data_IF_156362367083
#
_entry.id   IF_156362367083
#
_cell.length_a   1.000
_cell.length_b   1.000
_cell.length_c   1.000
_cell.angle_alpha   90.00
_cell.angle_beta   90.00
_cell.angle_gamma   90.00
#
_symmetry.space_group_name_H-M   'P 1'
#
loop_
_entity.id
_entity.type
_entity.pdbx_description
1 polymer ?
#
# COMPACT_ATOMS: atom_id res chain seq x y z
N UNK A 1 18.53 -20.75 19.74
CA UNK A 1 19.84 -19.25 19.31
C UNK A 1 18.67 -18.60 18.92
N UNK A 2 17.92 -17.35 19.73
CA UNK A 2 16.52 -16.55 18.85
C UNK A 2 17.39 -15.99 17.70
N UNK A 3 16.33 -16.56 16.75
CA UNK A 3 16.89 -16.01 15.15
C UNK A 3 15.56 -14.58 14.62
N UNK A 4 15.65 -13.95 16.15
CA UNK A 4 15.12 -12.50 15.71
C UNK A 4 16.51 -11.61 16.10
N UNK A 5 17.27 -11.37 14.71
CA UNK A 5 18.01 -10.05 14.32
C UNK A 5 17.13 -9.21 13.81
N UNK A 6 16.83 -8.38 14.86
CA UNK A 6 16.59 -6.73 14.07
C UNK A 6 17.51 -6.11 13.56
N UNK A 7 17.77 -5.92 12.26
CA UNK A 7 18.75 -5.34 11.52
C UNK A 7 18.28 -3.71 11.58
N UNK A 8 18.08 -2.95 12.52
CA UNK A 8 17.86 -1.67 12.50
C UNK A 8 19.21 -0.67 10.95
N UNK A 9 18.21 -0.19 10.45
CA UNK A 9 18.98 0.38 9.28
C UNK A 9 19.64 -0.54 8.17
N UNK A 10 19.15 -1.50 8.33
CA UNK A 10 19.72 -2.43 7.12
C UNK A 10 19.60 -2.06 5.57
N UNK A 11 18.26 -1.66 5.09
CA UNK A 11 17.55 -1.15 4.39
C UNK A 11 18.54 -0.44 3.54
N UNK A 12 18.75 0.60 4.23
CA UNK A 12 19.97 1.72 3.52
C UNK A 12 20.92 1.57 3.41
N UNK A 13 21.97 0.64 4.04
CA UNK A 13 23.04 -0.43 3.85
C UNK A 13 22.89 -1.17 2.25
N UNK A 14 21.79 -1.92 2.32
CA UNK A 14 21.65 -2.88 1.21
C UNK A 14 21.30 -1.55 -0.06
N UNK A 15 20.80 -0.67 0.07
CA UNK A 15 20.71 -0.11 -1.06
C UNK A 15 21.76 0.69 -1.33
N UNK A 16 22.59 0.99 -0.62
CA UNK A 16 24.01 1.35 -1.24
C UNK A 16 24.61 0.29 -1.66
N UNK A 17 24.85 -0.91 -1.43
CA UNK A 17 25.26 -2.32 -2.05
C UNK A 17 24.54 -2.40 -3.20
N UNK A 18 23.25 -2.54 -3.45
CA UNK A 18 22.82 -2.82 -4.50
C UNK A 18 22.95 -1.40 -5.76
N UNK A 19 23.31 -0.23 -5.53
CA UNK A 19 23.10 0.82 -6.33
C UNK A 19 24.66 0.76 -6.97
N UNK A 20 25.50 0.34 -5.99
CA UNK A 20 26.68 0.03 -6.88
C UNK A 20 27.22 -1.40 -7.78
N UNK A 21 26.49 -2.42 -7.05
CA UNK A 21 26.06 -3.39 -8.05
C UNK A 21 25.03 -3.02 -9.30
N UNK A 22 24.29 -2.64 -9.41
CA UNK A 22 23.52 -1.61 -10.25
C UNK A 22 24.21 -0.93 -11.46
N UNK A 23 25.38 -0.29 -10.35
CA UNK A 23 25.68 0.77 -11.28
C UNK A 23 27.07 -0.38 -12.25
N UNK A 24 27.52 -1.05 -11.85
CA UNK A 24 28.69 -2.10 -12.33
C UNK A 24 28.45 -2.61 -13.30
N UNK A 25 26.78 -3.44 -13.13
CA UNK A 25 26.16 -3.98 -14.43
C UNK A 25 25.68 -3.58 -15.68
N UNK A 26 25.80 -2.51 -15.59
CA UNK A 26 25.18 -1.05 -16.37
C UNK A 26 23.63 -1.63 -16.17
N UNK A 27 22.98 -1.54 -15.12
CA UNK A 27 21.74 -1.66 -15.42
C UNK A 27 21.13 -0.28 -16.09
N UNK A 28 20.24 -0.26 -16.82
CA UNK A 28 19.12 1.11 -16.79
C UNK A 28 18.62 1.94 -15.62
N UNK A 29 18.34 3.17 -15.48
CA UNK A 29 18.23 3.77 -14.56
C UNK A 29 17.24 3.61 -13.84
N UNK A 30 15.64 2.75 -14.83
CA UNK A 30 14.19 2.52 -14.76
C UNK A 30 14.43 1.50 -13.42
N UNK A 31 15.19 0.58 -14.24
CA UNK A 31 15.67 -0.58 -13.31
C UNK A 31 16.33 -0.43 -11.72
N UNK A 32 17.05 0.41 -12.07
CA UNK A 32 18.19 0.93 -10.53
C UNK A 32 16.87 1.26 -10.05
N UNK A 33 16.48 2.52 -10.41
CA UNK A 33 15.12 3.63 -9.42
C UNK A 33 14.22 2.18 -8.97
N UNK A 34 13.51 1.16 -9.55
CA UNK A 34 12.62 0.15 -9.11
C UNK A 34 13.08 -0.67 -7.86
N UNK A 35 14.64 -1.14 -8.14
CA UNK A 35 15.29 -2.04 -7.59
C UNK A 35 15.39 -1.41 -5.97
N UNK A 36 16.26 -0.07 -5.85
CA UNK A 36 16.68 0.20 -5.34
C UNK A 36 15.35 1.02 -4.29
N UNK A 37 14.28 1.34 -4.79
CA UNK A 37 12.56 1.49 -4.46
C UNK A 37 11.87 0.11 -3.43
N UNK A 38 12.37 -1.23 -4.33
CA UNK A 38 11.86 -1.97 -3.27
C UNK A 38 12.55 -1.97 -2.26
N UNK A 39 13.98 -2.50 -2.07
CA UNK A 39 14.98 -2.39 -1.25
C UNK A 39 14.94 -1.43 0.26
N UNK A 40 14.62 -0.44 -0.12
CA UNK A 40 14.00 0.82 0.54
C UNK A 40 12.65 0.41 1.41
N UNK A 41 12.11 -0.21 1.01
CA UNK A 41 10.40 0.25 1.49
C UNK A 41 10.53 -1.83 1.95
N UNK A 42 11.33 -2.56 1.41
CA UNK A 42 10.57 -4.14 1.96
C UNK A 42 10.44 -4.39 2.89
N UNK A 43 10.74 -3.66 4.10
CA UNK A 43 10.35 -3.60 5.50
C UNK A 43 8.97 -3.44 6.04
N UNK A 44 7.95 -2.86 4.93
CA UNK A 44 6.83 -2.23 5.77
C UNK A 44 5.65 -3.01 5.76
N UNK A 45 5.00 -2.50 7.11
CA UNK A 45 3.61 -3.29 6.98
C UNK A 45 2.49 -3.89 6.62
N UNK A 46 2.11 -4.96 5.75
CA UNK A 46 1.30 -4.86 4.87
C UNK A 46 -0.02 -5.81 5.57
N UNK A 47 -1.03 -4.93 6.24
CA UNK A 47 -2.36 -5.68 6.48
C UNK A 47 -2.99 -5.71 5.16
N UNK A 48 -3.74 -7.35 5.87
CA UNK A 48 -5.08 -7.57 4.40
C UNK A 48 -6.40 -6.69 4.79
N UNK A 49 -6.47 -5.52 4.69
CA UNK A 49 -7.59 -4.63 5.06
C UNK A 49 -7.51 -3.47 4.00
N UNK A 50 -8.84 -2.70 3.90
CA UNK A 50 -8.74 -1.42 2.97
C UNK A 50 -7.92 -0.63 2.87
N UNK A 51 -7.65 -0.14 4.66
CA UNK A 51 -7.35 0.69 5.04
C UNK A 51 -6.10 0.99 4.78
N UNK A 52 -5.25 -0.04 4.96
CA UNK A 52 -3.54 -0.82 4.61
C UNK A 52 -3.61 -0.64 3.26
N UNK A 53 -3.90 -1.55 2.42
CA UNK A 53 -4.16 -1.06 1.04
C UNK A 53 -4.06 -0.16 1.01
N UNK A 54 -5.06 0.73 1.00
CA UNK A 54 -5.66 2.14 0.72
C UNK A 54 -4.23 3.23 1.01
N UNK A 55 -3.94 3.00 2.05
CA UNK A 55 -2.75 3.85 2.34
C UNK A 55 -1.23 3.22 1.45
N UNK A 56 -1.20 2.12 1.19
CA UNK A 56 -0.47 1.80 0.66
C UNK A 56 -0.26 2.10 -0.96
N UNK A 57 -1.41 1.97 -1.45
CA UNK A 57 -1.80 2.42 -3.03
C UNK A 57 -1.29 4.50 -3.36
N UNK A 58 -1.46 4.72 -2.09
CA UNK A 58 -1.55 6.36 -2.02
C UNK A 58 -0.09 6.62 -1.90
N UNK A 59 0.56 6.03 -1.20
CA UNK A 59 1.70 6.23 -0.48
C UNK A 59 2.60 5.61 -1.74
N UNK A 60 2.66 4.66 -2.39
CA UNK A 60 3.74 4.23 -3.16
C UNK A 60 3.51 4.05 -4.77
N UNK A 61 1.92 4.42 -5.14
CA UNK A 61 1.03 3.93 -6.14
C UNK A 61 1.13 2.23 -6.68
N UNK A 62 -0.15 2.23 -7.60
CA UNK A 62 -0.47 0.69 -7.37
C UNK A 62 0.48 -0.27 -8.27
N UNK A 63 0.93 0.79 -8.98
CA UNK A 63 2.09 -0.39 -9.81
C UNK A 63 3.36 -1.24 -8.75
N UNK A 64 4.15 -0.07 -8.06
CA UNK A 64 4.94 -0.33 -7.12
C UNK A 64 4.69 -0.85 -5.59
N UNK A 65 3.24 -0.75 -5.46
CA UNK A 65 2.78 -1.24 -4.02
C UNK A 65 2.80 -2.87 -4.01
N UNK A 66 2.26 -3.05 -5.81
CA UNK A 66 1.74 -4.62 -5.77
C UNK A 66 3.44 -5.55 -5.92
N UNK A 67 4.29 -4.24 -6.48
CA UNK A 67 5.56 -5.43 -6.31
C UNK A 67 5.90 -5.24 -4.89
N UNK A 68 5.76 -4.77 -4.13
CA UNK A 68 6.12 -4.71 -2.63
C UNK A 68 5.52 -5.66 -1.96
N UNK A 69 4.18 -6.07 -2.28
CA UNK A 69 3.34 -7.14 -1.91
C UNK A 69 4.22 -8.76 -2.38
N UNK A 70 4.38 -8.40 -3.58
CA UNK A 70 4.98 -9.60 -4.35
C UNK A 70 6.99 -10.09 -3.16
N UNK A 71 7.41 -8.72 -3.12
CA UNK A 71 8.60 -8.95 -2.52
C UNK A 71 8.30 -9.95 -0.89
N UNK A 72 7.66 -9.60 -0.28
CA UNK A 72 6.77 -9.92 0.91
C UNK A 72 6.63 -11.64 0.76
N UNK A 73 5.54 -12.32 -0.11
CA UNK A 73 5.66 -12.91 -0.93
C UNK A 73 6.83 -14.11 -0.89
N UNK A 74 7.76 -13.52 -1.79
CA UNK A 74 9.13 -14.05 -2.13
C UNK A 74 9.68 -14.40 -1.18
N UNK A 75 10.01 -12.96 -0.62
CA UNK A 75 10.80 -13.50 1.07
C UNK A 75 10.43 -14.65 2.02
N UNK A 76 9.03 -14.72 1.95
CA UNK A 76 8.25 -15.95 2.92
C UNK A 76 7.64 -17.02 2.21
N UNK A 77 8.65 -17.18 1.05
CA UNK A 77 8.79 -18.65 0.06
C UNK A 77 9.96 -19.27 0.25
N UNK A 78 10.88 -18.05 0.59
CA UNK A 78 12.60 -18.42 1.03
C UNK A 78 12.76 -18.89 2.50
N UNK A 79 11.58 -18.72 3.29
CA UNK A 79 11.16 -19.11 4.71
C UNK A 79 11.33 -20.11 5.01
N UNK A 80 11.67 -21.07 6.27
CA UNK A 80 10.80 -22.32 6.72
C UNK A 80 10.10 -22.92 6.07
N UNK A 81 9.26 -24.04 5.67
CA UNK A 81 7.63 -24.53 5.59
C UNK A 81 7.13 -24.16 6.60
N UNK A 82 7.35 -24.09 7.67
CA UNK A 82 6.66 -23.99 9.20
C UNK A 82 5.84 -22.26 8.94
N UNK A 83 6.37 -21.07 7.96
CA UNK A 83 6.02 -20.14 7.87
C UNK A 83 5.47 -20.09 5.76
N UNK A 84 4.75 -20.90 5.66
CA UNK A 84 4.35 -20.97 4.39
C UNK A 84 2.94 -20.25 4.47
N UNK A 85 1.89 -20.63 5.56
CA UNK A 85 1.04 -20.11 5.71
C UNK A 85 0.79 -18.50 5.82
N UNK A 86 1.74 -18.16 5.87
CA UNK A 86 2.23 -16.50 5.38
C UNK A 86 2.01 -16.08 3.97
N UNK A 87 1.78 -17.20 3.46
CA UNK A 87 2.16 -16.76 1.54
C UNK A 87 0.55 -16.52 1.17
N UNK A 88 -0.36 -17.20 1.59
CA UNK A 88 -1.66 -17.32 1.87
C UNK A 88 -2.13 -15.50 1.95
N UNK A 89 -1.67 -14.75 2.80
CA UNK A 89 -1.88 -13.65 3.49
C UNK A 89 -1.30 -12.74 2.40
N UNK A 90 -0.14 -12.70 1.95
CA UNK A 90 -0.03 -12.12 0.47
C UNK A 90 -0.26 -12.03 -0.75
N UNK A 91 -0.82 -13.76 -0.97
CA UNK A 91 -1.88 -13.66 -2.20
C UNK A 91 -3.36 -12.84 -1.92
N UNK A 92 -3.82 -12.79 -0.58
CA UNK A 92 -4.86 -12.32 -0.16
C UNK A 92 -4.75 -10.89 -0.51
N UNK A 93 -3.92 -10.23 0.22
CA UNK A 93 -3.44 -9.02 0.02
C UNK A 93 -3.61 -8.41 -1.47
N UNK A 94 -2.52 -8.94 -2.69
CA UNK A 94 -2.19 -9.03 -3.70
C UNK A 94 -3.55 -8.46 -4.41
N UNK A 95 -4.36 -10.19 -3.94
CA UNK A 95 -6.17 -10.17 -4.69
C UNK A 95 -6.95 -8.77 -4.50
N UNK A 96 -6.94 -8.55 -2.96
CA UNK A 96 -7.82 -7.22 -2.32
C UNK A 96 -7.48 -5.92 -3.30
N UNK A 97 -5.83 -6.11 -3.04
CA UNK A 97 -5.26 -4.59 -3.54
C UNK A 97 -5.64 -4.32 -5.50
N UNK A 98 -5.98 -5.72 -5.99
CA UNK A 98 -6.70 -5.98 -7.49
C UNK A 98 -7.98 -5.32 -7.42
N UNK A 99 -8.82 -6.11 -6.90
CA UNK A 99 -10.15 -6.08 -6.93
C UNK A 99 -10.08 -4.25 -5.98
N UNK A 100 -9.68 -3.57 -5.13
CA UNK A 100 -9.51 -2.09 -4.72
C UNK A 100 -9.38 -1.33 -6.26
N UNK A 101 -8.74 -1.86 -6.88
CA UNK A 101 -8.11 -0.97 -7.89
C UNK A 101 -9.42 -0.99 -8.94
N UNK A 102 -9.64 -2.27 -9.49
CA UNK A 102 -11.19 -1.89 -10.16
C UNK A 102 -11.62 -1.87 -9.86
N UNK A 103 -12.19 -1.40 -8.87
CA UNK A 103 -13.62 -0.63 -8.35
C UNK A 103 -13.25 0.44 -8.01
N UNK A 104 -12.15 1.23 -8.28
CA UNK A 104 -11.84 2.82 -8.25
C UNK A 104 -12.83 4.05 -7.22
N UNK A 105 -12.78 3.12 -6.16
CA UNK A 105 -13.25 4.02 -5.30
C UNK A 105 -12.51 5.44 -5.01
N UNK A 106 -13.41 6.56 -4.36
CA UNK A 106 -12.66 7.93 -4.43
C UNK A 106 -11.14 7.57 -3.26
N UNK A 107 -10.38 7.91 -3.25
CA UNK A 107 -9.25 8.13 -2.47
C UNK A 107 -8.87 9.43 -1.92
N UNK A 108 -9.71 9.95 -2.26
CA UNK A 108 -9.76 11.68 -1.47
C UNK A 108 -11.15 12.22 -1.31
N UNK A 109 -11.71 13.33 -1.25
CA UNK A 109 -12.59 14.70 -0.50
C UNK A 109 -12.96 14.70 -2.05
N UNK A 110 -12.00 15.05 -3.05
CA UNK A 110 -12.41 15.65 -4.28
C UNK A 110 -12.74 14.52 -5.49
N UNK A 111 -13.10 13.36 -4.93
CA UNK A 111 -13.37 11.96 -5.40
C UNK A 111 -14.61 11.59 -5.13
N UNK A 112 -15.30 12.25 -4.39
CA UNK A 112 -16.26 12.01 -3.41
C UNK A 112 -17.78 12.18 -4.82
N UNK A 113 -18.94 11.98 -4.97
CA UNK A 113 -20.21 11.99 -5.82
C UNK A 113 -20.16 13.36 -5.42
N UNK A 114 -20.42 13.63 -3.84
CA UNK A 114 -20.90 14.30 -2.76
C UNK A 114 -19.80 16.08 -2.66
N UNK A 115 -20.38 17.23 -2.42
CA UNK A 115 -19.23 17.98 -2.41
C UNK A 115 -19.76 18.90 -1.17
N UNK A 116 -19.08 19.82 -0.80
CA UNK A 116 -19.70 20.83 0.63
C UNK A 116 -20.77 21.59 0.36
N UNK A 117 -21.75 21.71 -0.57
CA UNK A 117 -22.52 22.19 -1.39
C UNK A 117 -23.62 21.38 -0.79
N UNK A 118 -23.53 19.89 -1.11
CA UNK A 118 -24.48 18.96 -1.28
C UNK A 118 -25.02 18.49 0.52
N UNK A 119 -23.91 18.53 1.40
CA UNK A 119 -23.66 18.45 2.93
C UNK A 119 -25.03 19.51 3.28
N UNK A 120 -24.05 20.97 2.94
CA UNK A 120 -24.53 22.11 3.68
C UNK A 120 -26.54 21.76 3.06
N UNK A 121 -26.75 21.87 2.08
CA UNK A 121 -28.10 21.42 1.84
C UNK A 121 -29.47 20.87 2.91
N UNK A 122 -28.30 19.71 3.80
CA UNK A 122 -28.55 18.55 4.20
C UNK A 122 -28.91 19.38 5.87
N UNK A 123 -28.37 20.44 6.00
CA UNK A 123 -28.54 21.48 7.23
C UNK A 123 -26.75 21.67 8.12
N UNK A 124 -26.13 20.63 7.22
CA UNK A 124 -24.59 20.93 7.84
C UNK A 124 -23.99 22.36 7.74
N UNK A 125 -23.17 23.04 8.78
CA UNK A 125 -22.37 24.06 8.67
C UNK A 125 -21.43 24.14 9.12
N UNK A 126 -19.77 25.10 8.52
CA UNK A 126 -18.55 24.94 8.96
C UNK A 126 -17.61 23.95 9.01
N UNK A 127 -17.60 23.06 10.35
CA UNK A 127 -16.68 22.66 10.67
C UNK A 127 -17.08 20.93 10.20
N UNK A 128 -18.67 21.02 10.43
CA UNK A 128 -19.27 19.75 10.26
C UNK A 128 -19.21 18.98 8.71
N UNK A 129 -19.54 20.04 7.72
CA UNK A 129 -19.04 19.73 6.44
C UNK A 129 -17.94 18.88 6.50
N UNK A 130 -16.82 19.10 7.21
CA UNK A 130 -15.53 18.45 6.50
C UNK A 130 -15.46 17.08 7.52
N UNK A 131 -16.38 17.31 8.67
CA UNK A 131 -16.10 15.75 9.06
C UNK A 131 -17.33 14.72 8.39
N UNK A 132 -18.38 15.35 8.14
CA UNK A 132 -19.23 14.25 7.02
C UNK A 132 -18.28 13.88 5.97
N UNK A 133 -18.36 14.72 5.19
CA UNK A 133 -17.59 14.47 3.68
C UNK A 133 -16.27 13.37 4.35
N UNK A 134 -15.53 13.45 5.51
CA UNK A 134 -14.56 12.94 5.55
C UNK A 134 -15.53 11.20 6.14
N UNK A 135 -16.27 11.49 6.91
CA UNK A 135 -17.29 9.96 7.15
C UNK A 135 -17.67 9.11 5.79
N UNK A 136 -18.29 10.10 5.10
CA UNK A 136 -19.27 9.42 3.89
C UNK A 136 -16.99 9.13 3.32
N UNK A 137 -16.51 9.43 2.86
CA UNK A 137 -15.04 9.03 2.04
C UNK A 137 -14.92 7.41 2.90
N UNK A 138 -14.58 7.13 4.61
CA UNK A 138 -14.52 6.45 5.08
C UNK A 138 -15.75 4.84 4.87
N UNK A 139 -17.05 5.56 4.62
CA UNK A 139 -17.90 4.48 4.29
C UNK A 139 -17.78 3.83 3.09
N UNK A 140 -17.44 5.15 2.33
CA UNK A 140 -17.43 4.22 0.72
C UNK A 140 -16.31 3.48 0.59
N UNK A 141 -15.15 3.88 1.41
CA UNK A 141 -13.97 3.22 1.18
C UNK A 141 -14.34 1.66 2.04
N UNK A 142 -15.34 1.69 3.08
CA UNK A 142 -15.29 0.36 3.69
C UNK A 142 -16.24 -0.36 3.14
N UNK A 143 -17.10 0.01 1.96
CA UNK A 143 -17.59 -0.44 1.48
C UNK A 143 -19.27 -0.61 1.70
N UNK A 144 -19.51 0.11 3.13
CA UNK A 144 -20.41 0.56 3.46
C UNK A 144 -21.64 1.10 2.95
N UNK A 145 -21.70 1.94 2.18
CA UNK A 145 -22.22 2.95 0.94
C UNK A 145 -21.87 2.00 0.31
N UNK A 146 -23.02 1.36 -0.96
CA UNK A 146 -23.12 1.32 -2.58
C UNK A 146 -22.93 2.26 -3.30
N UNK A 147 -22.41 2.91 -3.83
CA UNK A 147 -22.88 4.17 -5.33
C UNK A 147 -23.96 3.35 -5.75
N UNK A 148 -25.10 4.38 -5.41
CA UNK A 148 -26.65 4.59 -5.77
C UNK A 148 -26.44 6.15 -6.88
#
# INVERSE_FOLDING_TARGET
KDGAGHFYGHADASCKIAEKILERLRFSNKIKDEVLFLIENHGIVINDDIRSIRRGVARYGAERFIKLIKVHYYDTCGKSPAYFGEKALFDSIEKHTREFLQNEPPMSLKQLKVNGSDISQLGFTGKEIGKALNFLLEQVVKRKLRKR
#
